data_IF_094400427300
#
_entry.id   IF_094400427300
#
_cell.length_a   1.000
_cell.length_b   1.000
_cell.length_c   1.000
_cell.angle_alpha   90.00
_cell.angle_beta   90.00
_cell.angle_gamma   90.00
#
_symmetry.space_group_name_H-M   'P 1'
#
loop_
_entity.id
_entity.type
_entity.pdbx_description
1 polymer ?
#
# COMPACT_ATOMS: atom_id res chain seq x y z
N UNK A 1 6.67 6.59 -10.01
CA UNK A 1 6.07 7.77 -10.41
C UNK A 1 7.31 8.50 -10.00
N UNK A 2 6.44 10.30 -10.08
CA UNK A 2 7.83 11.06 -9.90
C UNK A 2 6.75 12.30 -9.15
N UNK A 3 7.59 13.13 -7.81
CA UNK A 3 6.72 14.18 -7.58
C UNK A 3 8.20 15.18 -7.13
N UNK A 4 7.65 16.45 -6.72
CA UNK A 4 8.56 17.34 -6.04
C UNK A 4 9.06 17.62 -5.09
N UNK A 5 9.25 16.35 -4.05
CA UNK A 5 9.11 15.93 -3.04
C UNK A 5 10.87 15.67 -2.67
N UNK A 6 11.52 16.16 -1.27
CA UNK A 6 12.57 15.51 -1.12
C UNK A 6 12.92 15.59 0.45
N UNK A 7 13.05 14.64 0.95
CA UNK A 7 13.81 14.36 2.48
C UNK A 7 13.65 13.23 2.74
N UNK A 8 13.58 13.01 4.39
CA UNK A 8 14.11 11.15 4.78
C UNK A 8 13.13 10.69 4.37
N UNK A 9 12.02 10.73 4.20
CA UNK A 9 10.48 9.79 4.01
C UNK A 9 10.42 10.13 2.44
N UNK A 10 10.22 10.78 1.91
CA UNK A 10 9.89 11.45 0.51
C UNK A 10 11.41 11.48 -0.57
N UNK A 11 10.96 10.65 -1.81
CA UNK A 11 12.21 10.97 -3.06
C UNK A 11 11.39 11.45 -3.75
N UNK A 12 12.19 12.36 -4.72
CA UNK A 12 11.55 13.19 -6.19
C UNK A 12 11.19 11.84 -7.29
N UNK A 13 11.88 10.29 -7.21
CA UNK A 13 11.41 9.09 -7.41
C UNK A 13 10.85 7.99 -6.94
N UNK A 14 9.96 7.37 -7.03
CA UNK A 14 9.61 6.61 -5.86
C UNK A 14 8.72 5.34 -6.71
N UNK A 15 8.27 4.29 -6.17
CA UNK A 15 7.53 3.23 -6.63
C UNK A 15 6.02 2.97 -6.14
N UNK A 16 5.10 2.57 -7.24
CA UNK A 16 3.74 2.84 -5.96
C UNK A 16 3.19 1.74 -7.46
N UNK A 17 2.02 0.98 -6.48
CA UNK A 17 1.10 0.45 -7.32
C UNK A 17 -0.49 0.79 -6.65
N UNK A 18 -0.97 0.56 -7.85
CA UNK A 18 -2.57 1.13 -8.08
C UNK A 18 -3.15 -0.35 -8.30
N UNK A 19 -4.11 -0.24 -7.81
CA UNK A 19 -5.14 -1.43 -8.22
C UNK A 19 -6.63 -0.48 -8.61
N UNK A 20 -7.30 -1.59 -9.42
CA UNK A 20 -8.68 -0.81 -10.32
C UNK A 20 -9.48 -2.24 -10.50
N UNK A 21 -10.55 -2.00 -9.87
CA UNK A 21 -11.61 -3.12 -9.73
C UNK A 21 -13.02 -2.67 -10.21
N UNK A 22 -13.24 -3.12 -11.59
CA UNK A 22 -14.44 -2.42 -11.65
C UNK A 22 -15.60 -3.23 -12.32
N UNK A 23 -16.80 -4.02 -11.58
CA UNK A 23 -17.48 -4.74 -12.26
C UNK A 23 -19.06 -4.03 -11.81
N UNK A 24 -20.17 -5.10 -11.54
CA UNK A 24 -21.48 -4.77 -11.45
C UNK A 24 -21.78 -4.39 -9.95
N UNK A 25 -21.03 -5.42 -9.39
CA UNK A 25 -21.71 -5.58 -7.92
C UNK A 25 -20.83 -5.00 -6.97
N UNK A 26 -19.62 -4.37 -7.43
CA UNK A 26 -18.57 -3.74 -6.00
C UNK A 26 -18.90 -2.50 -5.58
N UNK A 27 -18.92 -3.03 -3.98
CA UNK A 27 -19.13 -2.20 -3.20
C UNK A 27 -17.91 -1.94 -2.18
N UNK A 28 -18.36 -1.16 -1.44
CA UNK A 28 -16.70 -0.19 -0.17
C UNK A 28 -16.50 -2.17 0.49
N UNK A 29 -17.62 -2.47 0.97
CA UNK A 29 -16.85 -4.29 1.58
C UNK A 29 -15.60 -5.18 0.87
N UNK A 30 -16.24 -5.23 -0.84
CA UNK A 30 -15.20 -5.83 -1.58
C UNK A 30 -13.79 -5.25 -1.14
N UNK A 31 -13.54 -3.48 -1.20
CA UNK A 31 -12.58 -3.03 -0.78
C UNK A 31 -11.88 -3.19 0.17
N UNK A 32 -12.27 -3.06 1.18
CA UNK A 32 -11.47 -3.45 2.46
C UNK A 32 -11.27 -4.83 3.05
N UNK A 33 -12.04 -6.18 2.16
CA UNK A 33 -11.52 -7.40 2.04
C UNK A 33 -10.61 -7.67 1.62
N UNK A 34 -10.75 -6.60 0.32
CA UNK A 34 -9.36 -6.66 -0.40
C UNK A 34 -7.88 -6.44 0.23
N UNK A 35 -7.87 -4.95 0.66
CA UNK A 35 -7.18 -4.52 1.45
C UNK A 35 -6.74 -5.22 2.59
N UNK A 36 -7.47 -6.11 3.45
CA UNK A 36 -7.47 -7.24 4.17
C UNK A 36 -6.58 -7.88 3.86
N UNK A 37 -7.06 -8.59 2.91
CA UNK A 37 -6.00 -9.89 2.03
C UNK A 37 -4.48 -9.52 2.30
N UNK A 38 -4.84 -8.43 1.15
CA UNK A 38 -3.40 -7.83 0.43
C UNK A 38 -2.27 -7.74 2.20
N UNK A 39 -2.77 -6.95 3.32
CA UNK A 39 -1.99 -6.57 3.93
C UNK A 39 -1.78 -7.79 4.87
N UNK A 40 -2.82 -8.60 4.93
CA UNK A 40 -2.24 -10.03 5.83
C UNK A 40 -1.37 -10.80 4.84
N UNK A 41 -1.75 -10.92 3.61
CA UNK A 41 -0.46 -11.77 3.02
C UNK A 41 0.65 -11.35 2.64
N UNK A 42 0.94 -9.20 2.80
CA UNK A 42 2.21 -9.00 2.24
C UNK A 42 2.93 -8.75 3.97
N UNK A 43 2.56 -8.15 5.06
CA UNK A 43 3.32 -8.73 6.00
C UNK A 43 3.15 -9.83 6.85
N UNK A 44 2.65 -10.83 5.98
CA UNK A 44 2.73 -12.45 6.81
C UNK A 44 2.28 -12.34 8.06
N UNK A 45 0.66 -11.49 8.30
CA UNK A 45 -0.11 -11.60 9.73
C UNK A 45 -0.96 -12.33 9.53
N UNK A 46 -1.27 -13.20 10.78
CA UNK A 46 -2.91 -13.59 10.89
C UNK A 46 -3.62 -12.72 10.93
N UNK A 47 -3.89 -11.71 11.08
CA UNK A 47 -4.63 -10.64 11.23
C UNK A 47 -4.04 -9.17 11.38
N UNK A 48 -4.87 -8.26 10.61
CA UNK A 48 -4.51 -6.66 10.63
C UNK A 48 -5.18 -5.78 11.31
N UNK A 49 -5.60 -5.35 11.93
CA UNK A 49 -5.86 -4.16 12.63
C UNK A 49 -6.37 -2.80 11.30
N UNK A 50 -7.37 -2.66 10.90
CA UNK A 50 -7.51 -2.00 10.13
C UNK A 50 -7.98 -0.56 10.31
N UNK A 51 -7.95 0.87 10.22
CA UNK A 51 -8.68 1.90 10.42
C UNK A 51 -9.06 2.90 9.26
N UNK A 52 -10.11 3.07 8.83
CA UNK A 52 -10.55 3.97 7.19
C UNK A 52 -11.29 5.47 7.56
N UNK A 53 -10.27 6.51 7.89
CA UNK A 53 -10.59 7.47 7.88
C UNK A 53 -10.81 8.18 6.65
N UNK A 54 -12.07 8.72 6.23
CA UNK A 54 -12.31 9.53 5.51
C UNK A 54 -11.48 10.71 5.11
N UNK A 55 -11.48 10.73 3.57
CA UNK A 55 -10.18 11.70 3.25
C UNK A 55 -11.10 12.09 1.98
N UNK A 56 -9.93 12.94 0.52
CA UNK A 56 -10.67 13.27 -0.62
C UNK A 56 -9.66 13.08 -1.56
N UNK A 57 -10.11 12.29 -2.68
CA UNK A 57 -8.87 11.84 -3.64
C UNK A 57 -9.72 12.07 -4.81
N UNK A 58 -10.04 13.14 -5.96
CA UNK A 58 -9.92 13.93 -7.28
C UNK A 58 -11.11 12.47 -8.02
N UNK A 59 -10.51 11.64 -7.69
CA UNK A 59 -10.72 10.54 -9.02
C UNK A 59 -11.74 8.92 -7.69
N UNK A 60 -11.85 9.51 -6.80
CA UNK A 60 -13.08 8.34 -6.10
C UNK A 60 -13.80 9.22 -5.17
N UNK A 61 -15.14 8.53 -4.85
CA UNK A 61 -15.84 9.05 -4.26
C UNK A 61 -16.87 7.71 -3.77
N UNK A 62 -17.06 7.39 -2.20
CA UNK A 62 -15.98 8.57 -1.27
C UNK A 62 -15.16 7.40 -1.25
N UNK A 63 -14.01 8.30 -0.40
CA UNK A 63 -12.77 8.16 -0.40
C UNK A 63 -12.20 8.22 0.62
N UNK A 64 -11.06 7.35 1.40
CA UNK A 64 -10.31 6.96 2.26
C UNK A 64 -9.12 7.02 3.11
N UNK A 65 -8.71 7.19 3.69
CA UNK A 65 -6.56 6.83 4.50
C UNK A 65 -7.40 5.67 4.70
N UNK A 66 -6.57 4.14 4.15
CA UNK A 66 -6.45 3.33 5.50
C UNK A 66 -4.96 3.34 6.37
N UNK A 67 -5.43 3.12 7.76
CA UNK A 67 -4.50 3.06 8.43
C UNK A 67 -4.10 2.06 8.82
N UNK A 68 -3.16 1.31 9.26
CA UNK A 68 -2.73 -0.59 10.10
C UNK A 68 -2.01 -0.28 11.55
N UNK A 69 -2.43 -0.99 12.35
CA UNK A 69 -2.25 -0.95 13.66
C UNK A 69 -0.44 -1.74 13.72
N UNK A 70 0.39 -0.93 14.27
CA UNK A 70 1.63 -1.23 14.98
C UNK A 70 1.77 -0.89 16.13
N UNK A 71 3.25 -1.40 16.56
CA UNK A 71 4.02 -1.37 17.62
C UNK A 71 5.16 -0.61 17.61
N UNK A 72 5.37 0.49 18.49
CA UNK A 72 6.30 1.53 18.35
C UNK A 72 7.73 1.48 19.49
N UNK A 73 7.30 0.72 20.30
CA UNK A 73 7.86 0.52 21.81
C UNK A 73 9.40 0.40 21.49
N UNK A 74 9.72 0.19 20.12
CA UNK A 74 11.16 0.33 20.38
C UNK A 74 12.20 0.72 18.95
N UNK A 75 13.57 0.30 18.54
CA UNK A 75 14.24 0.60 17.46
C UNK A 75 13.82 -0.02 16.36
N UNK A 76 12.30 -1.16 16.41
CA UNK A 76 11.33 -1.85 15.16
C UNK A 76 9.88 -1.61 14.98
N UNK A 77 9.47 -1.34 14.05
CA UNK A 77 7.77 -0.87 13.74
C UNK A 77 7.50 -2.62 14.03
N UNK A 78 6.56 -2.89 14.87
CA UNK A 78 5.83 -4.62 14.45
C UNK A 78 4.30 -4.01 13.59
N UNK A 79 3.93 -4.81 12.77
CA UNK A 79 2.92 -4.96 12.42
C UNK A 79 1.84 -5.81 12.90
N UNK A 80 0.57 -5.16 13.23
CA UNK A 80 -0.52 -6.05 13.80
C UNK A 80 -0.59 -6.85 14.92
N UNK A 81 0.60 -5.93 16.14
CA UNK A 81 0.46 -5.82 17.61
C UNK A 81 0.30 -4.10 17.72
N UNK A 82 0.03 -3.92 18.69
CA UNK A 82 -0.18 -2.39 19.87
C UNK A 82 -1.03 -1.57 19.47
N UNK A 83 -1.00 -0.20 19.61
CA UNK A 83 -2.11 0.35 19.85
C UNK A 83 -2.12 1.74 19.57
N UNK A 84 -1.46 1.80 18.46
CA UNK A 84 -0.54 3.07 17.02
C UNK A 84 -1.10 2.50 16.13
N UNK A 85 -1.06 3.60 15.31
CA UNK A 85 -1.88 3.44 14.11
C UNK A 85 -1.23 4.27 13.09
N UNK A 86 -0.93 3.59 11.63
CA UNK A 86 0.15 4.02 10.72
C UNK A 86 -0.22 3.52 9.36
N UNK A 87 -0.50 5.02 8.58
CA UNK A 87 -1.48 5.69 7.47
C UNK A 87 -0.12 4.44 6.38
N UNK A 88 -1.24 3.84 5.44
CA UNK A 88 -0.19 3.02 4.70
C UNK A 88 -0.43 3.29 3.24
N UNK A 89 -2.08 3.28 2.95
CA UNK A 89 -2.48 3.90 1.58
C UNK A 89 -3.16 4.53 1.53
N UNK A 90 -4.07 5.80 -0.12
CA UNK A 90 -5.42 6.19 -0.21
C UNK A 90 -6.19 4.86 -1.02
N UNK A 91 -7.35 4.88 -0.77
CA UNK A 91 -8.41 3.73 -1.24
C UNK A 91 -10.03 4.54 -1.46
N UNK A 92 -10.42 4.26 -2.33
CA UNK A 92 -11.84 4.90 -1.99
C UNK A 92 -12.83 4.13 -3.64
N UNK A 93 -13.91 4.23 -3.52
CA UNK A 93 -14.69 3.83 -4.70
C UNK A 93 -14.88 4.82 -5.70
N UNK A 94 -14.49 4.20 -7.17
CA UNK A 94 -14.16 5.19 -8.47
C UNK A 94 -15.50 5.99 -8.21
N UNK A 95 -14.80 7.10 -8.86
CA UNK A 95 -15.79 8.57 -9.37
C UNK A 95 -16.84 7.98 -10.57
N UNK A 96 -18.06 8.49 -10.59
CA UNK A 96 -18.48 8.59 -11.67
C UNK A 96 -18.19 8.97 -13.13
N UNK A 97 -17.90 10.26 -12.83
CA UNK A 97 -17.06 10.92 -14.07
C UNK A 97 -15.92 10.44 -14.37
N UNK A 98 -15.07 9.58 -13.90
CA UNK A 98 -14.11 8.72 -14.54
C UNK A 98 -14.58 7.29 -15.34
N UNK A 99 -15.13 7.22 -14.91
CA UNK A 99 -16.10 5.72 -15.51
C UNK A 99 -16.65 6.47 -17.03
N UNK A 100 -17.63 7.43 -16.84
CA UNK A 100 -17.98 8.02 -18.04
C UNK A 100 -16.61 8.35 -18.68
N UNK A 101 -15.27 9.30 -18.80
CA UNK A 101 -14.57 9.34 -19.28
C UNK A 101 -13.71 7.89 -20.15
N UNK A 102 -13.39 6.91 -19.07
CA UNK A 102 -13.44 5.53 -19.61
C UNK A 102 -14.30 4.87 -20.26
N UNK A 103 -15.55 5.42 -20.88
CA UNK A 103 -16.26 4.43 -22.00
C UNK A 103 -17.01 3.48 -21.21
N UNK A 104 -17.10 3.76 -19.77
CA UNK A 104 -17.85 3.04 -18.85
C UNK A 104 -19.69 3.46 -17.89
N UNK A 105 -20.33 2.30 -18.24
CA UNK A 105 -22.02 3.60 -17.78
C UNK A 105 -22.04 2.98 -16.16
N UNK A 106 -21.45 4.52 -15.40
CA UNK A 106 -21.37 4.47 -13.96
C UNK A 106 -23.18 3.65 -13.26
N UNK A 107 -24.13 3.86 -14.08
CA UNK A 107 -25.25 3.41 -13.63
C UNK A 107 -25.55 1.52 -13.81
N UNK A 108 -24.27 1.39 -14.28
CA UNK A 108 -24.16 -0.34 -14.55
C UNK A 108 -23.17 -0.87 -13.51
N UNK A 109 -22.14 -0.48 -14.11
CA UNK A 109 -20.94 -0.97 -13.27
C UNK A 109 -20.32 0.46 -12.34
N UNK A 110 -19.84 -0.06 -10.76
CA UNK A 110 -19.12 0.24 -10.12
C UNK A 110 -17.35 -0.45 -9.88
N UNK A 111 -16.49 0.27 -9.46
CA UNK A 111 -15.55 0.08 -8.77
C UNK A 111 -15.01 0.64 -7.77
N UNK A 112 -13.69 -0.04 -7.41
CA UNK A 112 -12.67 0.56 -6.79
C UNK A 112 -11.36 0.92 -6.42
N UNK A 113 -11.08 1.83 -6.53
CA UNK A 113 -9.38 2.02 -6.69
C UNK A 113 -8.38 2.17 -5.58
N UNK A 114 -7.49 1.81 -5.27
CA UNK A 114 -6.32 1.83 -3.89
C UNK A 114 -5.00 2.25 -5.05
N UNK A 115 -3.84 2.77 -3.99
CA UNK A 115 -2.90 3.72 -3.99
C UNK A 115 -1.56 3.55 -3.10
N UNK A 116 -0.78 2.45 -3.34
CA UNK A 116 0.09 2.22 -2.28
C UNK A 116 1.98 2.23 -2.51
N UNK A 117 2.28 3.00 -1.93
CA UNK A 117 3.91 3.46 -2.21
C UNK A 117 4.67 1.78 -1.82
N UNK A 118 4.99 1.24 -2.44
CA UNK A 118 6.15 0.32 -2.75
C UNK A 118 7.40 0.51 -1.70
N UNK A 119 8.38 1.67 -1.72
CA UNK A 119 9.48 1.76 -0.65
C UNK A 119 8.60 2.14 0.62
N UNK A 120 7.75 2.90 0.83
CA UNK A 120 7.05 2.70 1.88
C UNK A 120 6.88 1.99 3.01
N UNK A 121 6.43 0.61 2.34
CA UNK A 121 5.88 -0.84 2.72
C UNK A 121 7.11 -1.40 3.05
N UNK A 122 8.18 -1.42 2.07
CA UNK A 122 9.62 -1.99 2.18
C UNK A 122 10.39 -1.50 2.89
N UNK A 123 9.58 -0.18 3.68
CA UNK A 123 10.69 0.76 4.69
C UNK A 123 9.75 -0.56 6.37
N UNK A 124 8.40 -0.70 5.82
CA UNK A 124 7.77 -0.77 7.30
C UNK A 124 8.17 -2.53 7.21
N UNK A 125 8.02 -3.37 6.16
CA UNK A 125 8.25 -5.06 6.48
C UNK A 125 9.60 -5.00 6.90
N UNK A 126 11.01 -4.38 6.19
CA UNK A 126 11.94 -4.38 6.26
C UNK A 126 13.16 -3.98 7.54
N UNK A 127 12.05 -2.75 7.90
CA UNK A 127 12.53 -1.88 9.50
C UNK A 127 13.37 -1.27 9.30
N UNK A 128 13.16 -0.65 7.36
CA UNK A 128 14.98 0.36 6.90
C UNK A 128 14.84 2.02 7.64
N UNK A 129 15.41 2.37 8.36
CA UNK A 129 15.03 4.07 8.80
C UNK A 129 15.08 5.12 8.04
N UNK A 130 16.12 4.87 6.02
CA UNK A 130 16.20 5.66 5.67
C UNK A 130 15.63 5.34 4.34
N UNK A 131 14.55 6.28 3.40
CA UNK A 131 14.31 5.90 2.33
C UNK A 131 15.22 6.61 1.01
N UNK A 132 16.16 7.00 1.18
CA UNK A 132 17.07 7.53 0.38
C UNK A 132 18.18 6.21 -0.03
N UNK A 133 18.75 5.75 1.09
CA UNK A 133 19.52 4.03 1.07
C UNK A 133 18.83 3.03 -0.35
N UNK A 134 17.43 3.35 -0.70
CA UNK A 134 17.36 2.66 -1.39
C UNK A 134 17.29 3.31 -3.18
N UNK A 135 18.35 4.49 -3.21
CA UNK A 135 18.40 4.99 -4.21
C UNK A 135 19.90 5.37 -4.24
N UNK A 136 21.33 5.26 -3.24
CA UNK A 136 22.29 5.41 -3.61
C UNK A 136 23.05 4.38 -4.10
N UNK A 137 22.58 3.17 -4.11
CA UNK A 137 23.64 1.81 -5.17
C UNK A 137 24.84 1.82 -3.95
N UNK A 138 24.29 1.42 -2.77
CA UNK A 138 25.73 0.78 -2.10
C UNK A 138 26.05 -0.78 -1.86
N UNK A 139 26.59 -0.92 -2.11
CA UNK A 139 26.74 -2.61 -2.16
C UNK A 139 26.93 -3.01 -1.01
N UNK A 140 26.72 -2.46 0.54
CA UNK A 140 26.57 -3.02 1.64
C UNK A 140 25.65 -3.06 1.95
N UNK A 141 24.65 -1.52 1.66
CA UNK A 141 23.32 -1.83 1.75
C UNK A 141 22.66 -3.01 1.07
N UNK A 142 22.78 -3.48 -0.15
CA UNK A 142 22.35 -4.09 -1.19
C UNK A 142 23.21 -5.58 -0.54
N UNK A 143 23.47 -5.81 0.08
CA UNK A 143 24.10 -7.47 0.66
C UNK A 143 23.85 -7.39 2.25
N UNK A 144 23.02 -6.04 2.45
CA UNK A 144 22.15 -6.86 3.66
C UNK A 144 20.60 -6.77 3.47
N UNK A 145 20.44 -5.66 3.05
CA UNK A 145 18.71 -5.82 2.51
C UNK A 145 18.26 -6.11 1.16
N UNK A 146 19.47 -6.72 0.62
CA UNK A 146 18.78 -6.93 -0.52
C UNK A 146 18.72 -8.03 -1.25
N UNK A 147 17.96 -8.79 -2.40
CA UNK A 147 17.69 -10.10 -2.35
C UNK A 147 18.00 -10.72 -3.74
N UNK A 148 18.25 -12.04 -4.07
CA UNK A 148 18.56 -12.85 -5.20
C UNK A 148 17.30 -11.95 -6.02
N UNK A 149 18.46 -12.16 -7.47
CA UNK A 149 17.22 -11.96 -8.07
C UNK A 149 16.48 -13.04 -9.27
N UNK A 150 16.87 -14.02 -8.50
CA UNK A 150 16.02 -15.55 -8.98
C UNK A 150 15.57 -15.80 -7.48
N UNK A 151 15.33 -15.39 -6.70
CA UNK A 151 14.46 -15.77 -5.24
C UNK A 151 13.20 -14.89 -5.99
N UNK A 152 12.39 -15.53 -6.61
CA UNK A 152 10.54 -15.52 -6.81
C UNK A 152 9.81 -15.73 -5.46
N UNK A 153 9.29 -14.50 -4.96
CA UNK A 153 8.55 -14.97 -4.05
C UNK A 153 7.01 -15.29 -4.55
N UNK A 154 6.82 -16.65 -3.82
CA UNK A 154 5.61 -17.19 -3.93
C UNK A 154 4.99 -17.66 -2.93
N UNK A 155 3.36 -17.39 -3.28
CA UNK A 155 2.52 -17.72 -1.69
C UNK A 155 3.27 -19.54 -0.96
N UNK A 156 3.63 -19.94 -2.01
CA UNK A 156 3.83 -21.66 -0.93
C UNK A 156 4.95 -21.49 -0.49
N UNK A 157 6.01 -20.03 -0.90
CA UNK A 157 7.61 -20.21 -0.54
C UNK A 157 7.93 -19.20 0.38
N UNK A 158 7.14 -18.50 0.71
CA UNK A 158 7.00 -17.42 1.87
C UNK A 158 6.94 -15.81 0.97
N UNK A 159 6.93 -14.75 1.07
CA UNK A 159 6.70 -13.58 0.62
C UNK A 159 7.52 -12.62 1.24
N UNK A 160 8.48 -13.20 2.70
CA UNK A 160 9.91 -12.33 2.94
C UNK A 160 11.03 -13.72 3.20
N UNK A 161 12.06 -12.90 3.18
CA UNK A 161 13.07 -13.82 3.70
C UNK A 161 14.19 -13.15 4.75
#
# INVERSE_FOLDING_TARGET
TYRCDSDMTHTPMFHQIEGLVIDKDIHMGHLKGCLDAFCRAFFEVDTVRMRFRPSHFPFTEPSAEMDIGCNRSGDEISIGDGDDWLEILGCGMVHPVVLRHGGIDPEIYQGFAFGIGIDRLAMLKYGIPDLRDFFESDLRWLRHYGFSALDIPSLPGGLSR
#
